data_IF_458957033868
#
_entry.id   IF_458957033868
#
_cell.length_a   1.000
_cell.length_b   1.000
_cell.length_c   1.000
_cell.angle_alpha   90.00
_cell.angle_beta   90.00
_cell.angle_gamma   90.00
#
_symmetry.space_group_name_H-M   'P 1'
#
loop_
_entity.id
_entity.type
_entity.pdbx_description
1 polymer ?
#
# COMPACT_ATOMS: atom_id res chain seq x y z
N UNK A 1 -27.98 11.82 25.22
CA UNK A 1 -26.54 12.34 25.25
C UNK A 1 -26.22 10.79 24.89
N UNK A 2 -25.58 10.90 23.01
CA UNK A 2 -24.95 9.39 22.74
C UNK A 2 -23.38 9.80 22.75
N UNK A 3 -22.62 8.98 24.01
CA UNK A 3 -21.28 8.77 23.98
C UNK A 3 -21.35 7.72 22.85
N UNK A 4 -20.93 7.69 21.68
CA UNK A 4 -20.25 6.83 20.89
C UNK A 4 -19.18 6.41 21.01
N UNK A 5 -18.49 5.23 21.64
CA UNK A 5 -17.18 5.11 21.29
C UNK A 5 -16.34 5.62 21.16
N UNK A 6 -15.18 6.47 20.91
CA UNK A 6 -14.40 6.96 19.61
C UNK A 6 -13.55 5.13 19.21
N UNK A 7 -13.96 4.99 17.99
CA UNK A 7 -13.40 3.71 17.76
C UNK A 7 -11.73 3.95 17.18
N UNK A 8 -10.89 3.55 17.92
CA UNK A 8 -9.85 3.99 17.14
C UNK A 8 -9.22 2.92 16.52
N UNK A 9 -8.73 3.08 14.94
CA UNK A 9 -8.60 2.21 14.22
C UNK A 9 -7.05 2.11 13.96
N UNK A 10 -6.70 1.15 14.15
CA UNK A 10 -5.30 1.10 13.96
C UNK A 10 -4.74 1.69 12.83
N UNK A 11 -5.45 2.58 11.42
CA UNK A 11 -4.72 3.00 10.41
C UNK A 11 -5.39 4.16 10.83
N UNK A 12 -5.67 4.70 11.84
CA UNK A 12 -6.07 5.97 12.34
C UNK A 12 -5.00 6.99 12.69
N UNK A 13 -4.28 7.69 11.73
CA UNK A 13 -3.41 8.44 11.98
C UNK A 13 -4.01 10.33 12.41
N UNK A 14 -3.21 10.78 13.26
CA UNK A 14 -3.61 12.44 13.23
C UNK A 14 -3.35 12.65 11.89
N UNK A 15 -3.79 13.51 11.18
CA UNK A 15 -3.84 14.07 9.92
C UNK A 15 -2.35 15.49 10.14
N UNK A 16 -1.50 14.82 9.20
CA UNK A 16 -0.41 15.34 9.83
C UNK A 16 -0.23 16.79 8.52
N UNK A 17 -0.67 18.03 8.39
CA UNK A 17 -0.64 19.26 7.65
C UNK A 17 0.36 19.21 6.90
N UNK A 18 1.35 18.56 6.95
CA UNK A 18 2.35 18.21 6.22
C UNK A 18 2.64 17.52 5.00
N UNK A 19 2.01 16.92 4.86
CA UNK A 19 1.09 15.50 4.23
C UNK A 19 0.09 16.30 2.77
N UNK A 20 -0.35 17.36 3.38
CA UNK A 20 -1.18 18.00 2.55
C UNK A 20 -0.08 18.65 0.90
N UNK A 21 0.83 18.88 1.16
CA UNK A 21 1.55 19.33 -0.08
C UNK A 21 2.37 18.05 -0.68
N UNK A 22 2.68 16.77 -0.24
CA UNK A 22 4.12 16.04 -0.63
C UNK A 22 3.78 15.33 -1.94
N UNK A 23 5.20 15.22 -2.41
CA UNK A 23 5.33 14.60 -3.70
C UNK A 23 5.40 13.34 -3.61
N UNK A 24 5.17 13.41 -4.88
CA UNK A 24 4.43 11.54 -5.21
C UNK A 24 5.51 11.23 -6.75
N UNK A 25 6.25 9.91 -5.93
CA UNK A 25 6.97 9.38 -7.52
C UNK A 25 5.90 8.80 -8.16
N UNK A 26 5.81 8.58 -9.61
CA UNK A 26 5.18 8.16 -10.70
C UNK A 26 5.73 7.63 -11.60
N UNK A 27 6.01 6.53 -12.23
CA UNK A 27 6.64 6.07 -13.06
C UNK A 27 8.10 6.73 -13.42
N UNK A 28 8.86 7.37 -12.71
CA UNK A 28 10.14 8.24 -12.79
C UNK A 28 9.99 9.47 -12.51
N UNK A 29 8.36 10.03 -12.36
CA UNK A 29 8.41 11.43 -12.35
C UNK A 29 8.27 11.57 -10.60
N UNK A 30 8.46 12.64 -10.49
CA UNK A 30 8.38 13.93 -9.28
C UNK A 30 6.88 14.71 -8.71
N UNK A 31 5.68 14.51 -8.96
CA UNK A 31 4.74 15.43 -8.52
C UNK A 31 3.83 15.32 -7.62
N UNK A 32 3.05 16.69 -7.52
CA UNK A 32 2.39 16.80 -6.54
C UNK A 32 1.19 15.69 -6.32
N UNK A 33 0.94 15.59 -4.65
CA UNK A 33 -0.22 14.57 -4.45
C UNK A 33 -1.38 14.66 -5.61
N UNK A 34 -2.30 16.37 -5.76
CA UNK A 34 -3.19 16.12 -6.33
C UNK A 34 -3.05 16.14 -8.05
N UNK A 35 -1.62 15.70 -8.08
CA UNK A 35 -1.64 15.85 -9.73
C UNK A 35 -0.81 14.26 -10.46
N UNK A 36 -0.72 13.57 -9.10
CA UNK A 36 -0.75 12.20 -9.24
C UNK A 36 -1.89 11.45 -9.79
N UNK A 37 -1.15 11.05 -11.14
CA UNK A 37 -2.69 10.54 -11.57
C UNK A 37 -1.98 8.98 -12.16
N UNK A 38 -2.70 7.82 -12.36
CA UNK A 38 -3.19 6.44 -12.96
C UNK A 38 -3.74 6.84 -13.94
N UNK A 39 -3.40 6.22 -14.97
CA UNK A 39 -4.82 5.71 -16.04
C UNK A 39 -5.66 4.97 -15.49
N UNK A 40 -7.32 4.97 -16.06
CA UNK A 40 -8.16 4.29 -15.69
C UNK A 40 -8.31 2.74 -16.26
N UNK A 41 -7.33 3.07 -17.23
CA UNK A 41 -6.76 1.30 -18.22
C UNK A 41 -6.00 0.62 -17.44
N UNK A 42 -5.02 0.82 -16.33
CA UNK A 42 -4.36 0.46 -15.65
C UNK A 42 -4.94 -0.90 -14.56
N UNK A 43 -4.06 -1.95 -14.66
CA UNK A 43 -4.80 -3.20 -14.31
C UNK A 43 -4.76 -3.41 -12.77
N UNK A 44 -4.16 -2.13 -12.27
CA UNK A 44 -4.17 -2.63 -10.97
C UNK A 44 -5.56 -1.84 -10.60
N UNK A 45 -5.45 -0.82 -11.18
CA UNK A 45 -6.97 -0.02 -10.80
C UNK A 45 -8.10 -0.71 -11.46
N UNK A 46 -8.55 -1.40 -12.84
CA UNK A 46 -9.63 -2.16 -13.12
C UNK A 46 -9.68 -3.36 -12.37
N UNK A 47 -8.38 -4.42 -11.83
CA UNK A 47 -8.37 -5.88 -11.55
C UNK A 47 -7.70 -6.17 -10.42
N UNK A 48 -7.17 -5.08 -9.55
CA UNK A 48 -6.29 -5.35 -8.32
C UNK A 48 -5.02 -5.92 -8.84
N UNK A 49 -5.06 -6.26 -10.16
CA UNK A 49 -3.50 -7.07 -10.69
C UNK A 49 -2.09 -5.69 -10.52
N UNK A 50 -1.60 -6.30 -8.75
CA UNK A 50 -0.76 -5.19 -8.35
C UNK A 50 -0.20 -5.75 -7.31
N UNK A 51 1.03 -5.55 -6.98
CA UNK A 51 1.77 -5.98 -5.89
C UNK A 51 2.13 -4.49 -4.99
N UNK A 52 2.17 -4.24 -3.74
CA UNK A 52 2.27 -3.22 -3.10
C UNK A 52 3.50 -3.74 -1.32
N UNK A 53 4.03 -2.75 -1.25
CA UNK A 53 5.06 -3.19 0.31
C UNK A 53 4.29 -1.80 1.17
N UNK A 54 4.22 -1.96 2.35
CA UNK A 54 4.33 -0.77 3.38
C UNK A 54 6.00 -1.22 4.27
N UNK A 55 6.66 0.21 3.80
CA UNK A 55 7.72 0.40 4.89
C UNK A 55 7.70 1.81 5.71
N UNK A 56 8.66 1.63 7.05
CA UNK A 56 8.63 2.86 7.67
C UNK A 56 10.26 3.49 7.41
N UNK A 57 10.45 4.71 7.17
CA UNK A 57 11.95 5.15 7.63
C UNK A 57 11.74 5.48 9.16
N UNK A 58 12.78 5.47 9.28
CA UNK A 58 13.11 6.20 10.75
C UNK A 58 15.43 5.87 10.38
N UNK A 59 15.29 7.54 10.41
CA UNK A 59 16.98 7.92 10.67
C UNK A 59 17.47 7.95 9.22
N UNK A 60 16.69 7.99 7.93
CA UNK A 60 17.16 8.16 6.93
C UNK A 60 17.18 6.35 6.03
N UNK A 61 16.89 5.21 7.25
CA UNK A 61 16.96 4.07 7.06
C UNK A 61 15.02 3.36 6.76
N UNK A 62 15.17 2.65 5.54
CA UNK A 62 13.95 1.98 5.52
C UNK A 62 14.27 0.59 6.54
N UNK A 63 13.02 0.36 7.30
CA UNK A 63 12.82 -0.79 7.92
C UNK A 63 12.43 -2.07 7.29
N UNK A 64 13.28 -3.42 7.79
CA UNK A 64 13.09 -3.94 6.70
C UNK A 64 13.35 -4.68 5.30
N UNK A 65 14.28 -3.42 4.61
CA UNK A 65 14.12 -3.01 3.48
C UNK A 65 14.34 -4.32 2.52
N UNK A 66 15.50 -5.31 2.42
CA UNK A 66 15.50 -6.20 2.00
C UNK A 66 14.62 -7.48 2.13
N UNK A 67 13.72 -7.59 3.25
CA UNK A 67 12.66 -8.46 3.56
C UNK A 67 11.48 -7.81 2.63
N UNK A 68 11.41 -6.66 2.72
CA UNK A 68 10.37 -6.25 1.70
C UNK A 68 10.11 -6.38 0.54
N UNK A 69 11.95 -6.12 0.05
CA UNK A 69 12.05 -6.22 -1.35
C UNK A 69 12.17 -8.01 -2.15
N UNK A 70 12.60 -8.77 -0.70
CA UNK A 70 11.84 -10.73 -1.33
C UNK A 70 10.85 -10.94 -1.36
N UNK A 71 9.94 -9.81 -0.84
CA UNK A 71 8.42 -10.53 -1.14
C UNK A 71 7.81 -9.93 -2.19
N UNK A 72 8.43 -8.65 -2.56
CA UNK A 72 7.92 -7.96 -3.67
C UNK A 72 8.06 -8.53 -5.00
N UNK A 73 9.38 -8.64 -5.07
CA UNK A 73 10.43 -9.16 -6.38
C UNK A 73 9.69 -10.72 -6.54
N UNK A 74 9.58 -11.22 -5.26
CA UNK A 74 8.79 -12.87 -5.55
C UNK A 74 7.32 -12.71 -5.58
N UNK A 75 6.92 -11.74 -5.51
CA UNK A 75 5.37 -11.72 -5.42
C UNK A 75 5.01 -11.54 -6.88
N UNK A 76 5.87 -10.29 -7.29
CA UNK A 76 5.82 -10.01 -9.14
C UNK A 76 6.35 -10.95 -9.81
N UNK A 77 6.97 -11.87 -9.35
CA UNK A 77 7.81 -12.63 -10.15
C UNK A 77 6.73 -14.28 -10.39
N UNK A 78 6.19 -14.30 -9.40
CA UNK A 78 5.09 -15.53 -9.10
C UNK A 78 4.07 -15.30 -10.20
N UNK A 79 3.36 -13.82 -10.29
CA UNK A 79 2.29 -13.85 -11.02
C UNK A 79 2.81 -12.96 -12.42
N UNK A 80 4.07 -13.10 -12.59
CA UNK A 80 4.70 -12.39 -14.08
C UNK A 80 4.61 -10.92 -14.61
N UNK A 81 4.72 -10.51 -13.54
CA UNK A 81 4.92 -8.78 -13.62
C UNK A 81 6.30 -8.44 -13.33
N UNK A 82 7.04 -7.80 -14.38
CA UNK A 82 8.28 -7.54 -14.68
C UNK A 82 8.18 -5.94 -13.93
N UNK A 83 8.96 -5.58 -12.85
CA UNK A 83 8.93 -4.35 -12.00
C UNK A 83 9.61 -3.19 -12.87
N UNK A 84 10.32 -4.03 -14.20
CA UNK A 84 11.00 -2.73 -14.65
C UNK A 84 12.52 -2.34 -14.15
N UNK A 85 12.75 -2.94 -13.12
CA UNK A 85 14.15 -1.98 -12.38
C UNK A 85 14.39 -2.88 -10.96
N UNK A 86 15.47 -3.05 -10.79
CA UNK A 86 16.26 -3.62 -10.09
C UNK A 86 15.93 -3.13 -8.49
N UNK A 87 16.43 -3.83 -7.55
CA UNK A 87 16.68 -3.28 -6.11
C UNK A 87 17.26 -1.75 -5.91
N UNK A 88 18.36 -1.88 -6.82
CA UNK A 88 18.55 -0.79 -6.63
C UNK A 88 17.71 0.71 -7.03
N UNK A 89 17.56 0.35 -8.22
CA UNK A 89 16.12 1.30 -8.68
C UNK A 89 15.14 1.58 -7.51
N UNK A 90 14.65 0.10 -6.97
CA UNK A 90 13.60 1.40 -5.90
C UNK A 90 14.32 1.92 -5.32
N UNK A 91 15.54 1.50 -4.23
CA UNK A 91 16.10 2.00 -3.24
C UNK A 91 16.65 3.63 -4.12
N UNK A 92 16.59 3.76 -4.71
CA UNK A 92 16.86 5.08 -5.42
C UNK A 92 15.63 5.91 -5.11
N UNK A 93 14.45 5.20 -5.90
CA UNK A 93 13.14 6.15 -6.10
C UNK A 93 12.68 6.32 -5.07
N UNK A 94 12.48 5.85 -3.31
CA UNK A 94 12.32 5.54 -2.52
C UNK A 94 13.39 6.77 -2.03
N UNK A 95 14.50 7.06 -1.79
CA UNK A 95 15.31 8.37 -1.43
C UNK A 95 14.89 9.28 -2.43
N UNK A 96 14.90 9.50 -3.34
CA UNK A 96 14.48 10.42 -4.07
C UNK A 96 13.01 11.18 -3.68
N UNK A 97 12.11 9.78 -3.47
CA UNK A 97 10.70 10.76 -2.98
C UNK A 97 10.94 11.08 -1.46
N UNK A 98 11.65 9.89 -0.83
CA UNK A 98 11.75 10.97 0.47
C UNK A 98 12.86 12.25 0.78
N UNK A 99 13.63 12.62 0.14
CA UNK A 99 14.52 13.48 -0.03
C UNK A 99 13.43 15.18 -0.79
N UNK A 100 12.32 14.88 -1.92
CA UNK A 100 11.48 15.81 -2.56
C UNK A 100 10.48 16.30 -1.23
N UNK A 101 10.38 15.53 -0.01
CA UNK A 101 9.34 15.89 0.79
C UNK A 101 10.25 16.50 1.83
N UNK A 102 11.45 16.34 1.88
CA UNK A 102 12.33 16.51 3.72
C UNK A 102 12.32 15.68 4.35
N UNK A 103 11.80 13.95 4.31
CA UNK A 103 11.49 13.10 4.94
C UNK A 103 12.63 12.31 5.45
N UNK A 104 13.03 12.24 6.68
CA UNK A 104 14.54 11.71 7.04
C UNK A 104 13.61 10.26 8.17
N UNK A 105 12.63 10.62 9.40
CA UNK A 105 12.30 9.99 9.61
C UNK A 105 10.87 9.73 10.39
N UNK A 106 10.18 9.11 10.52
CA UNK A 106 8.68 8.97 11.15
C UNK A 106 7.79 9.50 9.73
N UNK A 107 8.20 8.74 8.72
CA UNK A 107 7.47 8.30 7.76
C UNK A 107 6.99 6.79 7.67
N UNK A 108 5.66 7.14 6.62
CA UNK A 108 5.39 5.72 6.14
C UNK A 108 4.97 5.71 4.48
N UNK A 109 5.97 4.61 4.07
CA UNK A 109 6.05 4.53 2.40
C UNK A 109 5.23 3.24 2.13
N UNK A 110 4.31 3.41 1.01
CA UNK A 110 3.22 2.69 0.13
C UNK A 110 3.84 2.88 -1.27
N UNK A 111 4.58 1.60 -1.64
CA UNK A 111 5.06 1.00 -2.67
C UNK A 111 4.14 0.25 -3.20
N UNK A 112 3.82 0.76 -4.47
CA UNK A 112 2.52 0.45 -5.32
C UNK A 112 3.35 -0.16 -6.84
N UNK A 113 3.41 -1.91 -7.66
CA UNK A 113 3.66 -1.87 -8.61
C UNK A 113 2.20 -2.41 -9.60
N UNK A 114 1.83 -2.27 -10.28
CA UNK A 114 0.69 -2.63 -11.51
C UNK A 114 1.25 -3.44 -12.61
N UNK A 115 0.60 -4.62 -13.46
CA UNK A 115 1.16 -4.48 -14.73
C UNK A 115 1.08 -3.52 -15.37
N UNK A 116 0.66 -2.39 -15.35
CA UNK A 116 0.58 -1.48 -16.38
C UNK A 116 -0.72 -1.06 -16.86
N UNK A 117 -1.13 -0.43 -18.38
CA UNK A 117 -2.40 0.03 -18.85
C UNK A 117 -2.17 -1.57 -19.60
N UNK A 118 -3.77 -1.43 -20.13
CA UNK A 118 -4.66 -2.47 -20.97
C UNK A 118 -4.88 -1.77 -22.24
N UNK A 119 -4.83 -2.37 -23.30
CA UNK A 119 -5.27 -2.17 -24.18
C UNK A 119 -7.13 -2.40 -24.42
N UNK A 120 -7.11 -3.45 -23.60
CA UNK A 120 -8.86 -3.71 -23.36
C UNK A 120 -9.49 -3.45 -21.78
N UNK A 121 -10.84 -3.49 -21.72
CA UNK A 121 -10.59 -3.75 -19.82
C UNK A 121 -11.03 -5.26 -19.74
N UNK A 122 -10.03 -6.39 -20.14
CA UNK A 122 -10.50 -7.42 -19.65
C UNK A 122 -8.77 -7.97 -19.02
N UNK A 123 -9.25 -9.20 -18.30
CA UNK A 123 -7.97 -9.94 -17.75
C UNK A 123 -7.22 -10.10 -17.72
N UNK A 124 -7.20 -10.41 -19.19
CA UNK A 124 -6.17 -11.74 -19.82
C UNK A 124 -4.60 -10.56 -19.76
N UNK A 125 -3.58 -11.16 -19.09
CA UNK A 125 -2.43 -10.08 -19.12
C UNK A 125 -1.83 -9.63 -20.07
N UNK A 126 -1.58 -10.37 -21.48
CA UNK A 126 -1.39 -10.21 -22.83
C UNK A 126 -1.93 -8.84 -23.43
N UNK A 127 -2.80 -8.52 -22.50
CA UNK A 127 -3.84 -7.22 -23.02
C UNK A 127 -2.97 -5.93 -22.25
N UNK A 128 -2.31 -6.35 -21.57
CA UNK A 128 -1.06 -5.23 -20.99
C UNK A 128 -0.05 -4.38 -22.22
N UNK A 129 -0.08 -3.49 -22.61
CA UNK A 129 1.03 -2.79 -23.83
C UNK A 129 1.40 -1.73 -23.29
N UNK A 130 1.76 -1.63 -22.06
CA UNK A 130 2.70 -0.92 -21.27
C UNK A 130 3.65 -1.48 -20.45
N UNK A 131 5.14 -1.05 -20.16
CA UNK A 131 5.38 -1.50 -18.88
C UNK A 131 4.43 -1.39 -18.12
N UNK A 132 5.17 -2.24 -16.43
CA UNK A 132 4.57 -2.02 -15.24
C UNK A 132 3.85 -0.53 -14.68
N UNK A 133 3.21 0.01 -14.05
CA UNK A 133 3.20 1.09 -13.46
C UNK A 133 3.82 0.88 -12.03
N UNK A 134 4.32 2.25 -11.44
CA UNK A 134 4.91 2.42 -9.97
C UNK A 134 4.70 3.50 -9.20
N UNK A 135 4.05 3.34 -8.04
CA UNK A 135 3.70 4.29 -7.85
C UNK A 135 4.01 4.39 -6.12
N UNK A 136 5.03 5.24 -5.61
CA UNK A 136 5.20 5.50 -4.26
C UNK A 136 4.87 7.11 -3.53
N UNK A 137 4.40 6.43 -2.66
CA UNK A 137 3.41 6.92 -1.44
C UNK A 137 4.27 7.74 0.03
N UNK A 138 5.06 8.49 0.03
CA UNK A 138 5.57 8.63 1.36
C UNK A 138 4.97 9.58 2.26
N UNK A 139 4.37 9.86 3.26
CA UNK A 139 3.62 10.51 4.10
C UNK A 139 3.85 10.60 5.53
N UNK A 140 4.36 11.55 6.65
CA UNK A 140 4.69 11.62 7.71
C UNK A 140 3.81 11.00 8.63
N UNK A 141 4.35 10.40 9.57
CA UNK A 141 3.33 9.39 10.01
C UNK A 141 3.91 8.76 11.35
N UNK A 142 3.48 8.50 12.58
CA UNK A 142 3.92 8.42 13.50
C UNK A 142 3.06 7.02 14.15
N UNK A 143 3.61 5.86 14.85
CA UNK A 143 2.37 5.28 15.11
C UNK A 143 1.77 5.76 16.55
N UNK A 144 0.64 5.16 16.59
CA UNK A 144 0.16 6.02 17.77
C UNK A 144 0.40 5.63 18.70
N UNK A 145 0.53 6.28 20.04
CA UNK A 145 1.37 5.78 21.19
C UNK A 145 0.52 5.33 22.07
N UNK A 146 -0.98 5.81 21.93
CA UNK A 146 -2.24 4.95 22.25
C UNK A 146 -2.32 3.52 22.10
N UNK A 147 -2.07 2.94 20.75
CA UNK A 147 -1.91 2.16 20.51
C UNK A 147 -0.91 1.04 21.15
N UNK A 148 0.26 1.62 21.20
CA UNK A 148 1.57 0.94 21.53
C UNK A 148 0.65 0.95 23.35
N UNK A 149 0.39 1.42 24.14
CA UNK A 149 -0.02 1.46 25.57
C UNK A 149 -0.88 0.49 25.81
N UNK A 150 -2.28 0.74 24.97
CA UNK A 150 -3.52 0.54 25.46
C UNK A 150 -4.04 -1.13 24.20
N UNK A 151 -3.43 -1.09 23.37
CA UNK A 151 -3.83 -2.05 22.36
C UNK A 151 -4.67 -2.01 21.28
N UNK A 152 -5.56 -2.86 21.04
CA UNK A 152 -6.42 -2.58 19.98
C UNK A 152 -7.62 -3.59 20.16
N UNK A 153 -9.02 -3.10 20.11
CA UNK A 153 -9.96 -4.46 20.02
C UNK A 153 -10.36 -5.11 19.06
N UNK A 154 -9.69 -6.41 19.34
CA UNK A 154 -10.22 -7.39 18.07
C UNK A 154 -11.59 -7.85 18.17
N UNK A 155 -12.17 -8.32 17.16
CA UNK A 155 -13.49 -9.33 16.95
C UNK A 155 -12.91 -9.96 15.56
N UNK A 156 -13.65 -11.67 16.14
CA UNK A 156 -13.39 -12.65 15.18
C UNK A 156 -15.14 -12.32 13.96
N UNK A 157 -14.49 -12.14 12.58
CA UNK A 157 -15.86 -12.01 11.37
C UNK A 157 -15.74 -13.15 11.18
N UNK A 158 -17.30 -13.31 10.32
CA UNK A 158 -17.04 -14.68 9.47
C UNK A 158 -16.05 -14.14 8.14
N UNK A 159 -15.90 -13.19 7.75
CA UNK A 159 -14.94 -13.10 5.97
C UNK A 159 -14.28 -13.93 6.41
N UNK A 160 -14.01 -15.06 5.87
CA UNK A 160 -13.10 -16.12 5.31
C UNK A 160 -11.54 -15.20 4.45
N UNK A 161 -10.59 -15.59 5.14
CA UNK A 161 -9.26 -15.27 3.92
C UNK A 161 -9.42 -16.14 2.96
N UNK A 162 -9.28 -16.19 1.52
CA UNK A 162 -9.10 -16.77 0.71
C UNK A 162 -8.06 -18.10 0.84
N UNK A 163 -8.19 -19.16 0.53
CA UNK A 163 -6.91 -20.44 0.63
C UNK A 163 -5.81 -19.86 -0.16
N UNK A 164 -4.94 -20.45 -0.58
CA UNK A 164 -4.25 -20.31 -1.62
C UNK A 164 -4.53 -20.93 -3.13
N UNK A 165 -5.36 -21.35 -2.33
CA UNK A 165 -5.88 -22.07 -4.18
C UNK A 165 -7.56 -21.10 -4.68
N UNK A 166 -7.16 -19.84 -4.32
CA UNK A 166 -8.01 -18.83 -4.45
C UNK A 166 -6.94 -17.71 -4.79
N UNK A 167 -6.38 -17.30 -3.82
CA UNK A 167 -5.21 -16.63 -3.92
C UNK A 167 -4.68 -16.67 -2.81
N UNK A 168 -3.38 -16.85 -3.20
CA UNK A 168 -2.48 -17.09 -2.07
C UNK A 168 -2.13 -15.93 -1.04
N UNK A 169 -2.26 -15.61 0.08
CA UNK A 169 -2.28 -14.41 1.34
C UNK A 169 -0.94 -14.01 1.28
N UNK A 170 0.26 -15.08 0.74
CA UNK A 170 1.66 -14.54 0.73
C UNK A 170 2.11 -13.32 0.12
N UNK A 171 1.31 -12.82 -0.72
CA UNK A 171 1.44 -12.09 -1.79
C UNK A 171 0.65 -11.05 -1.62
N UNK A 172 1.54 -9.29 -1.30
CA UNK A 172 0.64 -8.26 -0.95
C UNK A 172 0.15 -7.87 -1.79
N UNK A 173 -0.91 -8.45 -2.81
CA UNK A 173 -1.65 -8.00 -3.77
C UNK A 173 -2.56 -6.72 -3.53
N UNK A 174 -2.82 -5.95 -4.65
CA UNK A 174 -4.02 -5.00 -4.67
C UNK A 174 -5.53 -5.49 -4.31
N UNK A 175 -5.40 -6.63 -4.64
CA UNK A 175 -6.87 -7.60 -4.28
C UNK A 175 -7.07 -7.11 -3.09
N UNK A 176 -7.52 -6.42 -2.14
CA UNK A 176 -7.87 -6.33 -1.01
C UNK A 176 -9.40 -6.23 -0.30
N UNK A 177 -10.11 -6.36 -1.40
CA UNK A 177 -11.77 -6.37 -1.12
C UNK A 177 -12.28 -7.69 0.27
N UNK A 178 -11.59 -8.75 0.09
CA UNK A 178 -12.35 -9.48 1.31
C UNK A 178 -11.35 -8.74 2.79
N UNK A 179 -10.71 -8.23 2.55
CA UNK A 179 -10.32 -7.60 3.84
C UNK A 179 -10.45 -6.08 4.22
N UNK A 180 -11.37 -5.46 3.49
CA UNK A 180 -12.55 -4.56 3.60
C UNK A 180 -13.04 -4.61 4.38
N UNK A 181 -13.93 -6.01 3.63
CA UNK A 181 -15.21 -6.59 4.18
C UNK A 181 -15.36 -6.73 5.35
N UNK A 182 -14.06 -7.40 5.71
CA UNK A 182 -13.92 -7.95 7.22
C UNK A 182 -13.90 -6.88 8.36
N UNK A 183 -13.13 -5.60 7.64
CA UNK A 183 -12.92 -4.21 8.14
C UNK A 183 -14.12 -3.53 8.58
N UNK A 184 -15.25 -3.69 7.57
CA UNK A 184 -16.69 -2.93 7.71
C UNK A 184 -17.30 -3.84 8.88
N UNK A 185 -17.26 -5.22 8.91
CA UNK A 185 -18.16 -6.10 9.74
C UNK A 185 -17.40 -5.95 11.25
N UNK A 186 -16.03 -5.52 11.54
CA UNK A 186 -15.47 -5.26 12.80
C UNK A 186 -16.02 -3.82 13.48
N UNK A 187 -15.87 -3.19 12.40
CA UNK A 187 -16.14 -1.86 12.52
C UNK A 187 -18.01 -1.49 13.28
N UNK A 188 -18.80 -2.51 12.24
CA UNK A 188 -20.05 -2.23 12.70
C UNK A 188 -20.16 -3.27 14.06
N UNK A 189 -19.54 -3.76 14.72
CA UNK A 189 -19.41 -4.64 15.58
C UNK A 189 -18.78 -3.72 16.94
N UNK A 190 -18.17 -2.56 16.67
CA UNK A 190 -17.77 -1.70 17.48
C UNK A 190 -16.35 -1.78 17.71
N UNK A 191 -15.41 -2.81 17.37
CA UNK A 191 -14.38 -3.29 17.52
C UNK A 191 -13.07 -2.49 16.20
N UNK A 192 -12.04 -2.29 16.95
CA UNK A 192 -10.80 -1.66 15.69
C UNK A 192 -10.36 -2.26 14.75
N UNK A 193 -10.51 -3.97 15.08
CA UNK A 193 -9.94 -4.57 13.59
C UNK A 193 -10.66 -5.81 13.65
N UNK A 194 -10.73 -6.63 12.83
CA UNK A 194 -10.87 -7.73 12.19
C UNK A 194 -10.08 -8.92 12.04
N UNK A 195 -10.34 -10.13 12.67
CA UNK A 195 -9.43 -11.71 12.86
C UNK A 195 -10.55 -12.56 11.75
#
# INVERSE_FOLDING_TARGET
MNDQPSSHHSHETEEDARNRDIRIWVNGDIVHRDDAKVSVYDSGFMLGDGMWEGMRLYDGKWAFFDEHMDRLFGSCKAVGIDIGMDRAGVLDALTQTAAANNMVTDAHCRLMVTRGIKDKPFQHPRLSRSGPTMVIIIEHSKPKQEVQAHGLALVTVPQVRGGPMAQDAKYNSHSKLNCVLACLQAERMGADEAL
#
